data_IF_247429330190
#
_entry.id   IF_247429330190
#
_cell.length_a   1.000
_cell.length_b   1.000
_cell.length_c   1.000
_cell.angle_alpha   90.00
_cell.angle_beta   90.00
_cell.angle_gamma   90.00
#
_symmetry.space_group_name_H-M   'P 1'
#
loop_
_entity.id
_entity.type
_entity.pdbx_description
1 polymer ?
#
# COMPACT_ATOMS: atom_id res chain seq x y z
N UNK A 1 -21.48 -40.28 16.70
CA UNK A 1 -22.09 -39.18 16.80
C UNK A 1 -21.55 -37.71 16.42
N UNK A 2 -21.48 -37.80 15.02
CA UNK A 2 -20.45 -36.80 14.58
C UNK A 2 -21.34 -35.02 14.74
N UNK A 3 -20.25 -34.18 15.27
CA UNK A 3 -20.51 -33.12 15.63
C UNK A 3 -20.46 -32.07 14.29
N UNK A 4 -21.99 -31.14 13.71
CA UNK A 4 -21.69 -30.69 12.71
C UNK A 4 -20.73 -29.62 12.99
N UNK A 5 -19.42 -29.17 12.11
CA UNK A 5 -18.59 -27.83 11.82
C UNK A 5 -19.31 -26.73 11.53
N UNK A 6 -20.01 -25.85 12.15
CA UNK A 6 -20.64 -24.86 12.35
C UNK A 6 -19.33 -24.00 11.85
N UNK A 7 -19.68 -23.83 10.27
CA UNK A 7 -18.77 -23.08 9.80
C UNK A 7 -19.54 -21.75 9.52
N UNK A 8 -18.70 -20.58 10.21
CA UNK A 8 -19.22 -19.49 10.73
C UNK A 8 -18.82 -18.81 9.53
N UNK A 9 -20.26 -17.46 8.92
CA UNK A 9 -20.14 -17.19 7.78
C UNK A 9 -18.63 -16.38 7.40
N UNK A 10 -17.75 -16.06 6.44
CA UNK A 10 -16.98 -15.75 6.38
C UNK A 10 -17.10 -14.21 5.60
N UNK A 11 -16.97 -13.25 7.10
CA UNK A 11 -17.16 -11.88 6.85
C UNK A 11 -16.04 -11.38 5.66
N UNK A 12 -17.02 -10.86 4.93
CA UNK A 12 -16.62 -10.22 3.32
C UNK A 12 -15.50 -9.05 4.14
N UNK A 13 -14.25 -9.61 4.07
CA UNK A 13 -13.48 -8.26 4.49
C UNK A 13 -13.71 -7.04 3.19
N UNK A 14 -13.43 -6.08 4.11
CA UNK A 14 -13.64 -4.29 2.99
C UNK A 14 -12.47 -4.98 1.95
N UNK A 15 -12.63 -4.60 0.58
CA UNK A 15 -12.16 -4.46 0.10
C UNK A 15 -11.22 -3.09 -0.06
N UNK A 16 -10.26 -3.19 0.59
CA UNK A 16 -8.89 -2.42 1.03
C UNK A 16 -8.23 -1.95 -0.33
N UNK A 17 -7.68 -1.22 -0.48
CA UNK A 17 -7.09 -0.58 -1.80
C UNK A 17 -5.81 0.18 -1.07
N UNK A 18 -4.70 -0.23 -1.15
CA UNK A 18 -3.54 -0.01 -0.34
C UNK A 18 -3.05 0.72 -1.32
N UNK A 19 -1.92 1.81 -0.74
CA UNK A 19 -1.17 2.92 -1.70
C UNK A 19 -0.25 2.72 -0.72
N UNK A 20 0.91 3.54 -1.75
CA UNK A 20 1.96 4.01 -1.38
C UNK A 20 2.38 5.14 -1.67
N UNK A 21 2.94 5.94 -0.60
CA UNK A 21 3.27 7.37 -0.67
C UNK A 21 4.99 7.47 -1.23
N UNK A 22 5.67 7.81 -2.22
CA UNK A 22 6.75 7.61 -2.13
C UNK A 22 7.99 9.41 -2.15
N UNK A 23 8.63 9.85 -1.47
CA UNK A 23 9.06 10.71 -1.32
C UNK A 23 10.68 10.78 -1.52
N UNK A 24 10.57 12.06 -2.09
CA UNK A 24 12.40 11.91 -2.78
C UNK A 24 13.14 13.14 -1.50
N UNK A 25 14.66 12.42 -1.77
CA UNK A 25 15.00 13.11 -0.22
C UNK A 25 15.53 14.12 -0.86
N UNK A 26 15.90 14.75 -1.79
CA UNK A 26 15.96 15.96 -2.51
C UNK A 26 15.01 16.61 -2.40
N UNK A 27 14.28 16.84 -3.07
CA UNK A 27 13.49 18.02 -3.55
C UNK A 27 12.00 17.96 -2.78
N UNK A 28 11.78 16.68 -1.71
CA UNK A 28 10.53 16.52 -0.81
C UNK A 28 9.41 16.36 -1.48
N UNK A 29 9.28 16.14 -2.94
CA UNK A 29 8.20 15.85 -3.43
C UNK A 29 7.59 14.32 -3.21
N UNK A 30 6.33 14.38 -2.83
CA UNK A 30 5.85 12.96 -2.87
C UNK A 30 4.90 12.80 -3.48
N UNK A 31 5.09 11.31 -4.11
CA UNK A 31 4.22 10.79 -5.08
C UNK A 31 3.53 9.45 -4.48
N UNK A 32 1.73 9.90 -5.00
CA UNK A 32 1.29 8.25 -4.54
C UNK A 32 1.13 7.38 -5.31
N UNK A 33 1.04 6.25 -5.13
CA UNK A 33 0.96 5.31 -6.50
C UNK A 33 0.33 4.05 -5.36
N UNK A 34 -0.60 3.03 -6.33
CA UNK A 34 -1.17 1.88 -5.94
C UNK A 34 -0.05 0.91 -5.15
N UNK A 35 -0.24 0.14 -4.56
CA UNK A 35 1.23 -0.71 -3.83
C UNK A 35 1.14 -1.57 -4.34
N UNK A 36 2.29 -2.10 -4.32
CA UNK A 36 2.54 -3.23 -5.35
C UNK A 36 3.29 -4.30 -4.42
N UNK A 37 3.24 -5.58 -4.70
CA UNK A 37 3.83 -6.50 -4.05
C UNK A 37 5.62 -6.37 -3.62
N UNK A 38 6.18 -6.47 -2.56
CA UNK A 38 7.70 -5.75 -2.33
C UNK A 38 7.67 -3.99 -2.35
N UNK A 39 6.61 -3.63 -1.79
CA UNK A 39 7.23 -2.31 -1.47
C UNK A 39 7.02 -1.87 -0.10
N UNK A 40 8.07 -1.48 0.29
CA UNK A 40 8.56 -1.37 1.85
C UNK A 40 8.61 -0.26 2.65
N UNK A 41 8.27 0.38 3.59
CA UNK A 41 8.18 1.76 4.03
C UNK A 41 10.27 1.66 4.40
N UNK A 42 10.84 2.54 3.64
CA UNK A 42 12.15 3.59 3.87
C UNK A 42 12.78 2.97 2.91
N UNK A 43 12.41 1.76 2.10
CA UNK A 43 12.81 1.31 0.63
C UNK A 43 13.15 2.51 -0.24
N UNK A 44 14.62 2.40 -0.44
CA UNK A 44 14.83 3.30 -1.97
C UNK A 44 14.15 3.18 -3.19
N UNK A 45 13.79 3.31 -3.87
CA UNK A 45 12.65 3.02 -5.62
C UNK A 45 13.68 4.07 -6.51
N UNK A 46 13.10 3.75 -7.36
CA UNK A 46 13.79 4.50 -8.74
C UNK A 46 14.34 6.05 -8.46
N UNK A 47 14.82 6.33 -9.56
CA UNK A 47 15.27 7.69 -9.75
C UNK A 47 14.47 8.65 -10.19
N UNK A 48 14.46 9.78 -9.29
CA UNK A 48 13.08 10.46 -9.20
C UNK A 48 13.32 11.43 -10.79
N UNK A 49 12.92 11.74 -11.77
CA UNK A 49 12.88 12.66 -13.07
C UNK A 49 13.39 13.76 -13.23
N UNK A 50 12.85 14.51 -12.04
CA UNK A 50 12.89 16.15 -11.75
C UNK A 50 14.83 16.53 -10.99
N UNK A 51 15.23 15.28 -9.96
CA UNK A 51 16.01 15.71 -9.10
C UNK A 51 17.13 15.11 -9.53
N UNK A 52 17.38 13.78 -10.14
CA UNK A 52 18.05 12.46 -10.57
C UNK A 52 18.43 11.68 -9.16
N UNK A 53 17.57 12.02 -7.93
CA UNK A 53 18.04 11.58 -6.63
C UNK A 53 17.05 10.52 -6.30
N UNK A 54 16.99 9.59 -5.10
CA UNK A 54 16.38 8.47 -5.30
C UNK A 54 15.52 8.79 -4.36
N UNK A 55 14.29 7.94 -4.75
CA UNK A 55 12.96 7.94 -4.04
C UNK A 55 12.89 6.82 -2.97
N UNK A 56 12.24 7.63 -2.00
CA UNK A 56 12.00 6.76 -0.74
C UNK A 56 10.58 6.17 0.00
N UNK A 57 10.42 5.25 -0.32
CA UNK A 57 8.50 5.38 0.28
C UNK A 57 8.60 5.76 1.75
N UNK A 58 8.26 6.44 2.07
CA UNK A 58 7.70 7.04 2.90
C UNK A 58 6.39 6.94 3.88
N UNK A 59 5.84 6.45 3.18
CA UNK A 59 4.58 5.47 4.32
C UNK A 59 3.68 4.95 3.22
N UNK A 60 2.94 3.59 3.87
CA UNK A 60 1.83 2.88 2.94
C UNK A 60 0.90 2.74 3.70
N UNK A 61 -0.24 2.68 3.16
CA UNK A 61 -1.94 3.04 4.25
C UNK A 61 -2.77 2.08 2.95
N UNK A 62 -3.46 1.45 3.68
CA UNK A 62 -4.82 1.03 3.25
C UNK A 62 -6.26 1.86 3.53
N UNK A 63 -6.55 2.11 2.29
CA UNK A 63 -7.95 3.19 2.23
C UNK A 63 -9.05 2.19 2.05
N UNK A 64 -10.39 1.62 2.99
CA UNK A 64 -11.43 1.08 2.01
C UNK A 64 -12.38 1.66 0.61
N UNK A 65 -12.12 0.77 -0.33
CA UNK A 65 -12.80 1.35 -1.39
C UNK A 65 -14.29 1.85 -1.67
N UNK A 66 -14.30 2.67 -1.15
CA UNK A 66 -16.13 3.90 -1.48
C UNK A 66 -16.79 2.82 -2.50
N UNK A 67 -17.74 1.67 -2.08
CA UNK A 67 -18.32 1.12 -2.72
C UNK A 67 -19.31 2.59 -3.51
N UNK A 68 -18.87 3.45 -4.47
CA UNK A 68 -20.22 4.35 -5.05
C UNK A 68 -20.86 3.62 -6.24
#
# INVERSE_FOLDING_TARGET
>A
MSLPIMGAPDKKSPILVVYTIEQCTKCKKQTKREFTEGDIVHKLTSDCKDCNEKLMISLIYGEPKKKN
#
